data_IF_819265683698
#
_entry.id   IF_819265683698
#
_cell.length_a   1.000
_cell.length_b   1.000
_cell.length_c   1.000
_cell.angle_alpha   90.00
_cell.angle_beta   90.00
_cell.angle_gamma   90.00
#
_symmetry.space_group_name_H-M   'P 1'
#
loop_
_entity.id
_entity.type
_entity.pdbx_description
1 polymer ?
#
# COMPACT_ATOMS: atom_id res chain seq x y z
N UNK A 1 4.89 3.26 3.20
CA UNK A 1 6.10 2.79 3.57
C UNK A 1 6.56 3.78 4.92
N UNK A 2 7.53 3.46 5.53
CA UNK A 2 8.16 3.51 7.01
C UNK A 2 9.34 4.82 7.00
N UNK A 3 8.69 6.01 7.25
CA UNK A 3 10.05 7.19 6.78
C UNK A 3 11.18 7.25 8.33
N UNK A 4 12.57 7.43 7.59
CA UNK A 4 13.19 7.55 8.33
C UNK A 4 13.04 8.23 10.19
N UNK A 5 12.52 9.36 10.13
CA UNK A 5 12.11 9.66 11.40
C UNK A 5 11.16 8.29 12.13
N UNK A 6 10.15 8.06 11.93
CA UNK A 6 9.39 6.52 11.80
C UNK A 6 9.91 5.24 12.53
N UNK A 7 11.11 5.29 11.60
CA UNK A 7 12.26 4.41 12.38
C UNK A 7 12.99 4.93 13.32
N UNK A 8 13.42 5.95 13.91
CA UNK A 8 14.02 6.17 14.85
C UNK A 8 13.25 6.26 15.59
N UNK A 9 11.88 6.29 16.16
CA UNK A 9 11.11 6.39 17.50
C UNK A 9 10.91 4.72 17.47
N UNK A 10 11.19 4.30 16.76
CA UNK A 10 10.95 2.60 16.67
C UNK A 10 12.49 1.94 16.67
N UNK A 11 13.53 2.13 16.59
CA UNK A 11 14.34 1.95 16.68
C UNK A 11 14.89 0.96 18.03
N UNK A 12 14.48 1.79 19.35
CA UNK A 12 14.54 0.84 20.53
C UNK A 12 13.90 -0.89 20.68
N UNK A 13 12.39 -0.59 20.35
CA UNK A 13 11.68 -2.33 20.25
C UNK A 13 12.65 -2.73 18.89
N UNK A 14 13.00 -2.33 17.79
CA UNK A 14 13.76 -3.47 16.42
C UNK A 14 14.89 -3.92 17.10
N UNK A 15 15.63 -2.80 18.22
CA UNK A 15 17.01 -3.40 19.00
C UNK A 15 16.71 -4.53 20.20
N UNK A 16 15.87 -4.26 20.45
CA UNK A 16 15.09 -5.09 21.65
C UNK A 16 15.29 -6.63 21.32
N UNK A 17 14.79 -6.85 19.68
CA UNK A 17 14.21 -7.96 19.42
C UNK A 17 15.51 -9.13 18.70
N UNK A 18 16.94 -8.18 19.39
CA UNK A 18 18.50 -8.53 18.79
C UNK A 18 18.38 -9.23 17.54
N UNK A 19 18.01 -8.66 16.31
CA UNK A 19 17.97 -8.81 14.75
C UNK A 19 19.58 -9.39 14.77
N UNK A 20 19.95 -10.42 13.47
CA UNK A 20 21.35 -10.18 13.40
C UNK A 20 21.76 -9.09 12.08
N UNK A 21 20.68 -8.66 11.74
CA UNK A 21 20.65 -7.48 10.49
C UNK A 21 19.26 -6.92 10.08
N UNK A 22 19.50 -5.42 9.93
CA UNK A 22 18.62 -4.94 9.92
C UNK A 22 18.56 -3.94 8.12
N UNK A 23 17.96 -4.81 7.71
CA UNK A 23 17.55 -3.87 6.09
C UNK A 23 16.68 -2.65 5.99
N UNK A 24 17.28 -2.13 5.52
CA UNK A 24 16.43 -0.33 5.04
C UNK A 24 16.24 -0.26 3.52
N UNK A 25 14.95 -0.75 3.30
CA UNK A 25 14.49 -0.03 1.81
C UNK A 25 14.04 1.22 2.07
N UNK A 26 15.14 2.12 1.14
CA UNK A 26 14.55 3.69 1.02
C UNK A 26 13.59 3.35 -0.13
N UNK A 27 13.11 4.42 -0.02
CA UNK A 27 11.80 4.81 -1.38
C UNK A 27 12.31 6.26 -1.49
N UNK A 28 12.59 7.08 -2.74
CA UNK A 28 12.77 8.50 -2.08
C UNK A 28 10.95 9.20 -1.81
N UNK A 29 10.24 8.72 -1.92
CA UNK A 29 8.76 9.31 -1.30
C UNK A 29 8.97 9.15 -0.08
N UNK A 30 9.45 8.40 0.82
CA UNK A 30 9.54 8.54 1.94
C UNK A 30 10.32 9.23 2.86
N UNK A 31 10.55 10.29 2.32
CA UNK A 31 12.07 11.02 2.62
C UNK A 31 11.66 12.31 2.88
N UNK A 32 10.29 12.82 2.79
CA UNK A 32 9.42 13.79 2.63
C UNK A 32 10.25 15.33 1.88
N UNK A 33 10.27 14.64 1.10
CA UNK A 33 11.03 15.72 0.07
C UNK A 33 10.18 17.34 -0.21
N UNK A 34 8.51 16.94 -0.29
CA UNK A 34 7.67 17.75 -0.20
C UNK A 34 7.54 18.26 0.80
N UNK A 35 8.91 18.88 1.76
CA UNK A 35 9.03 20.16 2.58
C UNK A 35 9.99 20.37 2.42
N UNK A 36 10.65 20.60 0.97
CA UNK A 36 11.70 21.41 0.89
C UNK A 36 10.60 22.83 -0.04
N UNK A 37 11.28 24.31 0.39
CA UNK A 37 10.88 25.20 0.30
C UNK A 37 11.21 26.00 -0.45
N UNK A 38 11.21 26.68 -1.27
CA UNK A 38 11.87 27.92 -2.23
C UNK A 38 11.54 28.88 -1.32
N UNK A 39 12.99 29.53 -1.11
CA UNK A 39 13.08 30.79 -0.62
C UNK A 39 14.24 31.55 -1.18
N UNK A 40 13.77 32.90 -1.53
CA UNK A 40 14.59 33.85 -1.97
C UNK A 40 16.02 32.61 -3.03
N UNK A 41 15.50 32.25 -3.94
CA UNK A 41 16.33 31.44 -5.32
C UNK A 41 17.23 30.04 -4.34
N UNK A 42 17.03 29.75 -3.24
CA UNK A 42 17.40 28.65 -2.47
C UNK A 42 16.59 27.57 -1.95
N UNK A 43 16.61 26.54 -2.25
CA UNK A 43 15.84 25.46 -1.92
C UNK A 43 16.35 24.76 -0.16
N UNK A 44 15.11 25.02 0.59
CA UNK A 44 15.34 24.67 2.29
C UNK A 44 14.65 23.84 2.36
N UNK A 45 14.67 22.84 3.57
CA UNK A 45 14.25 22.43 3.95
C UNK A 45 13.09 22.53 5.23
N UNK A 46 11.63 22.57 4.54
CA UNK A 46 11.00 23.13 6.18
C UNK A 46 10.81 22.23 7.63
N UNK A 47 11.95 21.92 8.49
CA UNK A 47 11.28 21.26 9.84
C UNK A 47 10.02 21.81 10.06
N UNK A 48 10.00 22.76 10.13
CA UNK A 48 8.12 23.28 11.13
C UNK A 48 7.05 22.85 10.15
N UNK A 49 7.49 23.14 9.36
CA UNK A 49 6.31 21.84 8.62
C UNK A 49 6.21 20.88 8.02
N UNK A 50 7.27 19.91 8.26
CA UNK A 50 7.31 18.72 8.48
C UNK A 50 6.54 18.53 10.44
N UNK A 51 7.30 19.21 10.99
CA UNK A 51 6.91 18.72 12.66
C UNK A 51 5.42 19.32 12.44
N UNK A 52 4.79 20.33 11.96
CA UNK A 52 3.30 20.32 11.67
C UNK A 52 2.32 19.34 10.91
N UNK A 53 2.89 18.68 10.03
CA UNK A 53 2.70 17.34 9.19
C UNK A 53 2.53 16.27 10.28
N UNK A 54 3.61 15.76 11.01
CA UNK A 54 3.69 14.61 11.38
C UNK A 54 3.07 14.72 13.12
N UNK A 55 2.85 15.81 13.97
CA UNK A 55 1.99 15.67 14.98
C UNK A 55 1.24 14.95 14.96
N UNK A 56 -0.03 15.03 13.63
CA UNK A 56 -1.22 14.12 13.68
C UNK A 56 -0.99 12.92 13.20
N UNK A 57 0.03 12.70 12.32
CA UNK A 57 0.03 11.36 11.72
C UNK A 57 -0.29 9.94 12.93
N UNK A 58 -0.89 9.13 12.24
CA UNK A 58 -1.16 7.97 13.27
C UNK A 58 -0.15 7.31 13.97
N UNK A 59 1.28 6.79 13.33
CA UNK A 59 1.82 6.46 13.68
C UNK A 59 2.63 7.59 15.36
N UNK A 60 2.58 8.57 15.24
CA UNK A 60 3.19 10.22 16.20
C UNK A 60 1.90 9.76 17.31
N UNK A 61 0.42 9.55 16.92
CA UNK A 61 -0.83 9.67 18.20
C UNK A 61 -0.56 8.38 18.54
N UNK A 62 -0.52 7.31 18.33
CA UNK A 62 -0.60 5.39 18.47
C UNK A 62 0.67 5.17 18.92
N UNK A 63 2.17 5.06 18.25
CA UNK A 63 2.82 4.39 18.92
C UNK A 63 4.24 5.25 19.36
N UNK A 64 4.25 6.06 19.44
CA UNK A 64 5.71 7.26 19.71
C UNK A 64 5.17 8.58 20.37
N UNK A 65 3.67 8.42 20.68
CA UNK A 65 3.37 10.03 21.45
C UNK A 65 4.33 10.59 22.08
N UNK A 66 5.02 10.10 23.11
CA UNK A 66 5.86 10.71 24.31
C UNK A 66 7.04 10.73 23.78
N UNK A 67 7.95 10.22 22.70
CA UNK A 67 9.22 10.28 22.47
C UNK A 67 8.89 11.46 21.02
N UNK A 68 7.60 11.70 20.32
CA UNK A 68 7.95 12.87 19.89
C UNK A 68 7.52 14.51 20.05
N UNK A 69 6.81 13.97 21.45
CA UNK A 69 6.54 15.15 22.41
C UNK A 69 7.73 15.78 23.09
N UNK A 70 9.00 14.82 23.77
CA UNK A 70 9.88 14.97 24.25
C UNK A 70 10.42 16.04 23.21
N UNK A 71 10.95 15.52 21.82
CA UNK A 71 11.83 15.78 20.56
C UNK A 71 11.36 17.42 20.23
N UNK A 72 10.01 17.09 20.17
CA UNK A 72 9.30 18.71 19.82
C UNK A 72 8.25 19.71 20.63
N UNK A 73 8.50 19.16 22.15
CA UNK A 73 7.95 20.42 22.92
C UNK A 73 7.80 21.32 22.71
N UNK A 74 8.47 22.34 22.44
CA UNK A 74 9.05 23.13 21.91
C UNK A 74 8.55 23.85 20.64
N UNK A 75 8.57 23.12 19.86
CA UNK A 75 7.50 23.63 18.06
C UNK A 75 6.53 23.15 17.85
N UNK A 76 5.46 22.88 18.85
CA UNK A 76 3.97 22.49 18.58
C UNK A 76 3.27 23.93 19.87
N UNK A 77 1.85 23.52 19.24
CA UNK A 77 0.99 24.12 20.09
C UNK A 77 0.87 23.48 21.87
N UNK A 78 0.47 24.30 22.47
CA UNK A 78 -0.08 24.13 24.07
C UNK A 78 -1.33 22.40 23.37
N UNK A 79 -1.96 22.93 22.56
CA UNK A 79 -3.22 21.83 22.54
C UNK A 79 -2.27 20.50 22.00
N UNK A 80 -1.57 21.02 21.07
CA UNK A 80 -0.89 19.70 20.49
C UNK A 80 -0.15 18.50 21.46
N UNK A 81 0.38 19.42 22.66
CA UNK A 81 1.09 18.92 23.75
C UNK A 81 0.42 18.17 24.80
N UNK A 82 -1.11 18.86 24.73
CA UNK A 82 -2.04 18.12 25.59
C UNK A 82 -2.63 16.89 24.87
N UNK A 83 -2.80 16.86 23.71
CA UNK A 83 -3.27 15.74 22.95
C UNK A 83 -2.34 14.48 22.43
N UNK A 84 -1.30 14.86 22.79
CA UNK A 84 0.16 14.12 22.63
C UNK A 84 0.48 13.63 24.04
N UNK A 85 0.64 14.32 25.21
CA UNK A 85 1.05 13.91 26.46
C UNK A 85 -0.53 12.77 26.98
N UNK A 86 -1.99 13.48 26.44
CA UNK A 86 -3.18 11.88 26.56
C UNK A 86 -3.05 10.95 26.20
N UNK A 87 -2.71 10.80 24.67
CA UNK A 87 -1.88 9.58 23.86
C UNK A 87 -0.77 9.02 24.51
N UNK A 88 0.06 9.50 25.30
CA UNK A 88 1.08 9.11 25.67
C UNK A 88 0.47 8.13 27.37
N UNK A 89 -0.23 9.28 27.82
CA UNK A 89 -0.82 8.42 29.19
C UNK A 89 -1.70 7.26 29.11
N UNK A 90 -2.78 7.55 27.89
CA UNK A 90 -3.62 6.34 27.30
C UNK A 90 -3.17 5.67 26.39
N UNK A 91 -2.52 4.52 27.19
CA UNK A 91 -2.08 3.11 26.16
C UNK A 91 -2.76 2.33 25.60
N UNK A 92 -3.85 2.47 26.17
CA UNK A 92 -5.36 1.99 25.17
C UNK A 92 -5.11 2.56 23.78
N UNK A 93 -4.72 3.55 23.10
CA UNK A 93 -4.76 4.12 21.95
C UNK A 93 -3.54 3.37 20.98
N UNK A 94 -2.40 3.01 22.02
CA UNK A 94 -1.56 2.55 21.44
C UNK A 94 -1.54 0.45 20.84
N UNK A 95 -2.89 0.30 21.62
CA UNK A 95 -3.20 -1.27 21.11
C UNK A 95 -4.51 -1.20 20.67
N UNK A 96 -4.63 -0.09 20.46
CA UNK A 96 -5.93 0.57 19.94
C UNK A 96 -6.17 -0.59 18.52
N UNK A 97 -5.09 -0.63 17.58
CA UNK A 97 -5.39 -1.39 15.97
C UNK A 97 -4.96 -3.03 16.94
N UNK A 98 -4.14 -3.26 17.70
CA UNK A 98 -4.16 -5.00 18.23
C UNK A 98 -5.58 -5.45 19.27
N UNK A 99 -6.13 -4.25 19.96
CA UNK A 99 -7.55 -4.75 20.74
C UNK A 99 -8.51 -4.33 19.49
N UNK A 100 -9.06 -3.03 18.82
CA UNK A 100 -9.83 -3.07 18.12
C UNK A 100 -9.85 -4.17 16.50
N UNK A 101 -8.52 -3.95 16.01
CA UNK A 101 -8.58 -4.94 14.86
C UNK A 101 -8.89 -6.22 14.71
N UNK A 102 -8.48 -6.71 16.29
CA UNK A 102 -8.79 -8.11 16.12
C UNK A 102 -10.66 -8.19 16.45
N UNK A 103 -11.23 -7.51 16.86
CA UNK A 103 -13.08 -6.66 16.86
C UNK A 103 -13.57 -6.56 16.28
N UNK A 104 -12.96 -5.61 15.39
CA UNK A 104 -13.59 -4.93 14.36
C UNK A 104 -13.61 -6.30 13.30
N UNK A 105 -12.59 -6.63 13.10
CA UNK A 105 -12.18 -8.59 12.00
C UNK A 105 -13.19 -9.41 12.57
N UNK A 106 -12.93 -9.33 14.19
CA UNK A 106 -14.51 -10.30 15.24
C UNK A 106 -15.84 -9.73 14.34
N UNK A 107 -16.20 -8.58 14.80
CA UNK A 107 -17.45 -8.22 14.25
C UNK A 107 -17.56 -8.46 12.79
N UNK A 108 -16.92 -7.96 11.79
CA UNK A 108 -16.72 -8.08 10.85
C UNK A 108 -17.06 -9.35 9.86
N UNK A 109 -16.27 -10.26 10.51
CA UNK A 109 -16.06 -11.78 10.46
C UNK A 109 -17.61 -12.63 10.74
N UNK A 110 -17.82 -12.29 12.01
CA UNK A 110 -18.91 -12.81 12.60
C UNK A 110 -20.50 -12.28 12.67
N UNK A 111 -20.81 -10.77 12.33
CA UNK A 111 -22.13 -10.38 11.84
C UNK A 111 -22.40 -9.13 10.93
N UNK A 112 -21.05 -9.12 9.97
CA UNK A 112 -21.40 -7.91 9.19
C UNK A 112 -20.52 -9.47 7.68
N UNK A 113 -22.30 -10.54 7.95
CA UNK A 113 -21.00 -11.41 6.50
C UNK A 113 -20.09 -11.25 5.27
N UNK A 114 -18.84 -11.03 6.01
CA UNK A 114 -17.89 -10.39 5.15
C UNK A 114 -18.10 -9.03 3.92
N UNK A 115 -18.79 -7.83 4.36
CA UNK A 115 -19.17 -6.85 3.57
C UNK A 115 -18.10 -5.91 3.83
N UNK A 116 -17.04 -6.14 3.77
CA UNK A 116 -15.44 -5.52 4.23
C UNK A 116 -15.05 -4.89 3.19
N UNK A 117 -14.56 -3.41 4.20
CA UNK A 117 -13.58 -3.00 2.99
C UNK A 117 -12.50 -2.94 2.93
N UNK A 118 -11.93 -3.91 3.28
CA UNK A 118 -10.80 -4.96 3.14
C UNK A 118 -10.43 -5.51 1.60
N UNK A 119 -9.45 -5.72 1.14
CA UNK A 119 -9.23 -6.29 0.18
C UNK A 119 -10.07 -8.20 0.26
N UNK A 120 -10.08 -8.30 -1.14
CA UNK A 120 -11.10 -10.11 -1.48
C UNK A 120 -10.04 -11.23 -0.83
N UNK A 121 -10.51 -11.74 -0.12
CA UNK A 121 -10.09 -12.97 0.11
C UNK A 121 -10.57 -14.55 -0.16
N UNK A 122 -11.56 -14.33 -0.77
CA UNK A 122 -12.77 -15.36 -1.34
C UNK A 122 -11.99 -16.55 -2.29
N UNK A 123 -12.67 -17.29 -3.03
CA UNK A 123 -12.36 -18.14 -3.88
C UNK A 123 -11.64 -17.10 -5.39
N UNK A 124 -10.76 -17.26 -5.78
CA UNK A 124 -10.22 -16.60 -7.24
C UNK A 124 -11.15 -16.91 -8.15
N UNK A 125 -11.75 -16.17 -8.75
CA UNK A 125 -12.40 -16.11 -10.08
C UNK A 125 -11.66 -16.27 -11.41
N UNK A 126 -11.36 -17.56 -11.97
CA UNK A 126 -10.59 -17.93 -13.78
C UNK A 126 -10.30 -16.47 -14.42
N UNK A 127 -11.19 -15.12 -14.72
CA UNK A 127 -11.01 -14.32 -14.94
C UNK A 127 -10.02 -12.86 -14.08
N UNK A 128 -9.96 -13.72 -12.97
CA UNK A 128 -9.68 -12.39 -11.79
C UNK A 128 -10.66 -11.86 -11.14
N UNK A 129 -10.26 -10.74 -10.37
CA UNK A 129 -10.99 -10.02 -9.46
C UNK A 129 -10.24 -8.73 -8.80
N UNK A 130 -10.96 -7.71 -8.83
CA UNK A 130 -10.42 -6.34 -8.24
C UNK A 130 -10.23 -6.45 -6.78
N UNK A 131 -9.26 -5.66 -6.48
CA UNK A 131 -8.60 -5.86 -5.06
C UNK A 131 -10.09 -5.89 -3.71
N UNK A 132 -11.20 -4.80 -4.32
CA UNK A 132 -12.29 -4.70 -3.22
C UNK A 132 -13.61 -5.46 -3.89
N UNK A 133 -13.42 -6.76 -4.47
CA UNK A 133 -13.78 -7.98 -4.53
C UNK A 133 -15.12 -7.32 -5.78
N UNK A 134 -14.74 -6.38 -6.53
CA UNK A 134 -15.37 -6.22 -8.10
C UNK A 134 -14.87 -7.61 -9.14
N UNK A 135 -15.89 -8.26 -9.91
CA UNK A 135 -15.65 -8.99 -11.03
C UNK A 135 -15.47 -8.22 -12.24
N UNK A 136 -15.53 -9.19 -13.64
CA UNK A 136 -15.58 -8.91 -15.07
C UNK A 136 -17.25 -9.00 -14.85
N UNK A 137 -17.50 -8.44 -16.30
CA UNK A 137 -18.78 -8.82 -16.41
C UNK A 137 -19.11 -10.33 -16.21
N UNK A 138 -18.71 -11.37 -16.50
CA UNK A 138 -19.07 -12.63 -16.74
C UNK A 138 -17.40 -13.25 -16.20
N UNK A 139 -17.86 -14.15 -15.43
CA UNK A 139 -16.56 -14.80 -14.66
C UNK A 139 -16.75 -16.07 -14.35
N UNK A 140 -15.77 -16.95 -14.10
CA UNK A 140 -16.35 -18.53 -13.52
C UNK A 140 -15.10 -18.57 -12.11
N UNK A 141 -15.86 -19.37 -10.94
CA UNK A 141 -15.58 -19.56 -9.77
C UNK A 141 -15.75 -20.70 -9.24
N UNK A 142 -14.92 -21.41 -8.12
CA UNK A 142 -15.26 -22.72 -7.89
C UNK A 142 -15.88 -22.21 -6.20
N UNK A 143 -16.70 -22.52 -5.94
CA UNK A 143 -17.15 -22.67 -4.23
C UNK A 143 -17.53 -23.45 -3.70
N UNK A 144 -16.92 -23.71 -2.34
CA UNK A 144 -17.02 -25.08 -1.70
C UNK A 144 -18.72 -24.10 -0.88
N UNK A 145 -19.21 -25.58 -0.76
CA UNK A 145 -20.40 -26.11 0.06
C UNK A 145 -20.63 -26.41 1.29
N UNK A 146 -21.22 -25.80 1.59
CA UNK A 146 -21.54 -26.69 3.53
C UNK A 146 -23.15 -27.25 3.16
N UNK A 147 -23.06 -28.51 3.27
CA UNK A 147 -24.10 -29.44 2.87
C UNK A 147 -25.07 -29.27 1.67
N UNK A 148 -24.30 -28.83 0.19
CA UNK A 148 -24.88 -28.72 -0.82
C UNK A 148 -25.52 -27.22 -0.66
N UNK A 149 -25.36 -26.16 0.25
CA UNK A 149 -25.72 -24.86 0.07
C UNK A 149 -24.30 -23.81 0.04
N UNK A 150 -24.72 -23.36 -0.92
CA UNK A 150 -23.93 -21.82 -1.08
C UNK A 150 -24.81 -20.30 -0.31
N UNK A 151 -23.91 -19.88 0.88
CA UNK A 151 -24.62 -18.76 1.25
C UNK A 151 -23.80 -17.95 1.46
N UNK A 152 -23.77 -16.44 1.01
CA UNK A 152 -23.36 -15.80 0.60
C UNK A 152 -23.84 -14.45 0.39
N UNK A 153 -22.99 -13.17 0.02
CA UNK A 153 -23.49 -11.99 -0.07
C UNK A 153 -22.81 -11.49 -1.67
N UNK A 154 -23.77 -11.03 -2.59
CA UNK A 154 -23.27 -9.75 -3.61
C UNK A 154 -23.29 -8.79 -3.29
N UNK A 155 -22.74 -7.72 -3.94
CA UNK A 155 -23.30 -6.38 -4.46
C UNK A 155 -23.49 -5.85 -5.59
N UNK A 156 -24.74 -5.06 -5.95
CA UNK A 156 -24.97 -4.70 -6.57
C UNK A 156 -24.89 -3.46 -6.98
N UNK A 157 -23.94 -2.43 -7.86
CA UNK A 157 -23.53 -1.44 -8.20
C UNK A 157 -24.67 -0.73 -8.74
N UNK A 158 -25.41 -1.20 -9.64
CA UNK A 158 -26.72 0.12 -10.48
C UNK A 158 -28.20 -1.05 -10.29
N UNK A 159 -29.56 -0.14 -10.39
CA UNK A 159 -30.17 -0.46 -10.06
C UNK A 159 -30.63 -1.46 -11.67
N UNK A 160 -32.06 -1.91 -11.52
CA UNK A 160 -32.11 -3.27 -12.26
C UNK A 160 -31.49 -3.95 -13.03
N UNK A 161 -30.57 -4.84 -12.30
CA UNK A 161 -29.23 -5.63 -12.69
C UNK A 161 -30.37 -7.40 -12.97
N UNK A 162 -29.37 -7.35 -13.74
CA UNK A 162 -29.68 -8.92 -13.69
C UNK A 162 -28.25 -9.74 -13.80
N UNK A 163 -28.52 -10.93 -12.86
CA UNK A 163 -27.62 -11.76 -12.51
C UNK A 163 -27.66 -13.60 -12.91
N UNK A 164 -27.01 -14.17 -14.35
CA UNK A 164 -27.30 -15.22 -14.93
C UNK A 164 -26.22 -15.96 -13.68
N UNK A 165 -26.82 -17.17 -13.26
CA UNK A 165 -26.12 -18.60 -12.33
C UNK A 165 -26.03 -19.85 -13.43
N UNK A 166 -25.01 -20.80 -13.41
CA UNK A 166 -24.59 -21.96 -14.45
C UNK A 166 -24.15 -22.53 -13.65
N UNK A 167 -23.96 -23.78 -13.57
CA UNK A 167 -23.22 -24.90 -12.96
C UNK A 167 -23.03 -25.52 -13.91
N UNK A 168 -21.84 -26.89 -13.89
CA UNK A 168 -21.61 -27.59 -14.45
C UNK A 168 -22.59 -29.19 -14.46
N UNK A 169 -23.50 -29.08 -13.38
CA UNK A 169 -24.59 -29.56 -13.45
C UNK A 169 -25.94 -29.58 -14.26
N UNK A 170 -26.15 -28.70 -15.07
CA UNK A 170 -26.95 -28.02 -15.18
C UNK A 170 -27.91 -27.49 -14.91
N UNK A 171 -27.25 -26.64 -13.72
CA UNK A 171 -27.85 -25.39 -13.10
C UNK A 171 -28.11 -24.27 -13.50
N UNK A 172 -29.10 -23.90 -13.34
CA UNK A 172 -29.41 -22.46 -13.57
C UNK A 172 -30.26 -21.76 -13.46
N UNK A 173 -29.61 -20.51 -12.53
CA UNK A 173 -30.50 -19.42 -11.76
C UNK A 173 -30.48 -18.24 -12.20
N UNK A 174 -31.45 -17.28 -12.33
CA UNK A 174 -31.74 -16.31 -13.03
C UNK A 174 -32.09 -14.93 -11.71
N UNK A 175 -31.36 -14.23 -11.36
CA UNK A 175 -31.20 -13.31 -10.01
C UNK A 175 -31.67 -11.95 -10.47
N UNK A 176 -32.40 -11.54 -10.20
CA UNK A 176 -33.02 -9.73 -10.58
C UNK A 176 -33.07 -8.96 -9.42
N UNK A 177 -32.15 -7.97 -9.54
CA UNK A 177 -32.19 -7.08 -8.42
C UNK A 177 -32.49 -5.42 -9.12
N UNK A 178 -33.90 -5.04 -8.08
CA UNK A 178 -34.33 -3.72 -8.68
C UNK A 178 -33.62 -2.52 -7.93
N UNK A 179 -32.52 -2.82 -7.03
CA UNK A 179 -31.96 -1.59 -6.52
C UNK A 179 -30.67 -1.73 -6.60
N UNK A 180 -29.66 -1.09 -5.99
CA UNK A 180 -28.13 -1.49 -5.76
C UNK A 180 -27.98 -1.36 -4.09
N UNK A 181 -27.02 -2.23 -4.15
CA UNK A 181 -26.88 -2.63 -2.37
C UNK A 181 -26.25 -4.60 -2.15
N UNK A 182 -26.32 -4.62 -1.05
CA UNK A 182 -26.07 -5.94 -0.84
C UNK A 182 -26.89 -6.57 -0.55
N UNK A 183 -27.10 -7.84 -1.55
CA UNK A 183 -27.61 -9.04 -1.26
C UNK A 183 -27.76 -10.17 -0.94
N UNK A 184 -28.15 -10.91 -0.30
CA UNK A 184 -28.11 -12.12 0.25
C UNK A 184 -28.01 -13.35 -1.13
N UNK A 185 -26.96 -14.61 -1.54
CA UNK A 185 -27.43 -15.23 -2.40
C UNK A 185 -27.23 -16.34 -1.62
N UNK A 186 -28.59 -17.45 -2.04
CA UNK A 186 -28.68 -18.56 -1.25
C UNK A 186 -28.68 -19.54 -2.38
N UNK A 187 -27.71 -20.49 -3.12
CA UNK A 187 -28.23 -21.60 -3.50
C UNK A 187 -27.93 -23.14 -3.20
N UNK A 188 -29.11 -23.40 -3.60
CA UNK A 188 -28.69 -25.14 -3.14
C UNK A 188 -28.77 -26.26 -4.14
N UNK A 189 -28.01 -27.02 -4.33
CA UNK A 189 -26.83 -28.29 -4.97
C UNK A 189 -27.66 -29.30 -4.29
N UNK A 190 -27.52 -30.50 -4.89
CA UNK A 190 -27.57 -32.14 -3.97
C UNK A 190 -26.73 -32.37 -2.61
N UNK A 191 -26.90 -32.55 -1.56
CA UNK A 191 -26.18 -32.04 -0.24
C UNK A 191 -24.56 -32.55 -0.14
N UNK A 192 -24.58 -34.25 -1.14
CA UNK A 192 -23.15 -34.64 -1.11
C UNK A 192 -22.44 -33.76 -1.92
N UNK A 193 -22.99 -32.37 -2.69
CA UNK A 193 -21.69 -32.00 -3.28
C UNK A 193 -20.91 -31.15 -2.39
N UNK A 194 -20.03 -31.33 -2.43
CA UNK A 194 -18.79 -30.52 -1.71
C UNK A 194 -18.47 -28.95 -2.26
N UNK A 195 -17.68 -29.50 -3.68
CA UNK A 195 -17.45 -28.17 -4.22
C UNK A 195 -18.17 -28.15 -5.61
N UNK A 196 -18.70 -26.57 -5.79
CA UNK A 196 -18.81 -26.72 -7.25
C UNK A 196 -18.76 -25.50 -8.24
N UNK A 197 -18.42 -25.60 -9.34
CA UNK A 197 -17.90 -24.57 -10.32
C UNK A 197 -19.35 -23.93 -11.01
N UNK A 198 -19.05 -22.62 -10.76
CA UNK A 198 -20.35 -21.52 -11.32
C UNK A 198 -19.77 -20.89 -12.38
N UNK A 199 -20.43 -20.31 -12.81
CA UNK A 199 -20.67 -19.33 -13.92
C UNK A 199 -21.35 -18.05 -14.11
N UNK A 200 -21.14 -17.22 -13.54
CA UNK A 200 -21.77 -15.52 -13.19
C UNK A 200 -21.65 -14.76 -14.43
N UNK A 201 -22.88 -14.19 -14.53
CA UNK A 201 -22.94 -13.22 -16.03
C UNK A 201 -24.05 -12.47 -16.14
N UNK A 202 -23.64 -11.22 -15.22
CA UNK A 202 -23.98 -9.73 -15.55
C UNK A 202 -24.68 -9.26 -16.76
N UNK A 203 -26.14 -8.71 -17.06
CA UNK A 203 -26.50 -8.60 -17.83
C UNK A 203 -25.94 -6.60 -18.56
N UNK A 204 -25.37 -6.52 -17.47
CA UNK A 204 -24.71 -5.03 -17.55
C UNK A 204 -23.36 -4.84 -16.94
N UNK A 205 -22.70 -3.69 -16.69
CA UNK A 205 -21.61 -3.29 -16.21
C UNK A 205 -21.62 -2.04 -15.50
N UNK A 206 -20.99 -2.15 -14.62
CA UNK A 206 -20.46 -0.06 -14.39
C UNK A 206 -19.45 0.27 -14.63
N UNK A 207 -19.15 1.70 -14.77
CA UNK A 207 -17.40 2.34 -14.66
C UNK A 207 -16.99 2.27 -13.49
N UNK A 208 -15.78 2.14 -13.69
CA UNK A 208 -14.64 2.31 -12.21
C UNK A 208 -14.76 3.68 -12.08
N UNK A 209 -15.15 5.03 -12.90
CA UNK A 209 -14.92 6.00 -13.31
C UNK A 209 -16.44 6.60 -12.26
N UNK A 210 -17.39 5.63 -12.33
CA UNK A 210 -18.49 6.05 -11.15
C UNK A 210 -18.71 5.72 -10.00
N UNK A 211 -18.31 4.65 -9.97
CA UNK A 211 -18.65 3.64 -8.46
C UNK A 211 -17.11 4.09 -7.88
N UNK A 212 -15.43 4.47 -7.99
CA UNK A 212 -14.43 4.05 -7.83
C UNK A 212 -14.23 5.65 -7.68
N UNK A 213 -13.84 6.32 -6.00
CA UNK A 213 -13.30 7.55 -6.12
C UNK A 213 -11.83 7.53 -6.37
N UNK A 214 -10.99 6.41 -6.46
CA UNK A 214 -10.02 6.34 -6.49
C UNK A 214 -9.50 6.79 -7.60
N UNK A 215 -8.28 7.07 -7.93
CA UNK A 215 -7.27 7.19 -9.17
C UNK A 215 -7.40 6.23 -10.30
N UNK A 216 -7.95 6.24 -10.66
CA UNK A 216 -8.52 5.37 -12.43
C UNK A 216 -8.25 6.45 -13.27
N UNK A 217 -6.67 5.81 -14.34
CA UNK A 217 -6.72 6.94 -14.86
C UNK A 217 -7.38 6.02 -16.38
N UNK A 218 -7.19 5.36 -16.73
CA UNK A 218 -7.93 4.38 -17.93
C UNK A 218 -9.39 3.75 -16.72
N UNK A 219 -10.41 3.96 -17.99
CA UNK A 219 -11.93 3.08 -17.29
C UNK A 219 -11.32 2.05 -17.44
N UNK A 220 -12.43 1.23 -16.23
CA UNK A 220 -12.99 -0.47 -16.34
C UNK A 220 -14.16 -0.19 -16.31
N UNK A 221 -14.85 -1.73 -16.80
CA UNK A 221 -16.09 -2.12 -16.81
C UNK A 221 -16.69 -3.51 -15.81
N UNK A 222 -16.76 -2.89 -14.58
CA UNK A 222 -17.24 -3.79 -13.27
C UNK A 222 -18.33 -4.77 -13.71
N UNK A 223 -18.76 -6.11 -13.20
CA UNK A 223 -19.48 -6.46 -12.86
C UNK A 223 -20.14 -6.21 -11.48
N UNK A 224 -20.65 -7.39 -10.90
CA UNK A 224 -20.89 -7.54 -9.28
C UNK A 224 -19.42 -7.74 -8.19
N UNK A 225 -20.03 -6.61 -7.19
CA UNK A 225 -19.20 -7.28 -6.30
C UNK A 225 -19.20 -8.11 -5.06
N UNK A 226 -18.15 -9.08 -5.21
CA UNK A 226 -18.49 -10.39 -4.26
C UNK A 226 -17.79 -9.98 -2.56
N UNK A 227 -18.75 -10.74 -2.06
CA UNK A 227 -18.45 -10.67 -0.39
C UNK A 227 -16.86 -10.94 -0.13
N UNK A 228 -16.53 -10.31 0.78
CA UNK A 228 -14.39 -10.63 1.09
C UNK A 228 -14.26 -12.17 1.27
N UNK A 229 -14.90 -12.75 1.74
CA UNK A 229 -15.16 -14.40 1.64
C UNK A 229 -15.55 -15.10 0.89
N UNK A 230 -16.57 -14.69 -0.57
CA UNK A 230 -17.02 -15.39 -1.29
C UNK A 230 -16.45 -16.54 -1.40
N UNK A 231 -17.42 -17.91 -1.60
CA UNK A 231 -17.35 -18.91 -2.23
C UNK A 231 -16.12 -19.72 -1.32
N UNK A 232 -16.28 -19.43 0.12
CA UNK A 232 -15.12 -20.23 1.05
C UNK A 232 -15.94 -20.49 2.61
N UNK A 233 -15.66 -21.67 2.72
CA UNK A 233 -16.21 -22.02 3.59
C UNK A 233 -15.29 -21.87 5.16
N UNK A 234 -13.69 -21.83 4.97
CA UNK A 234 -13.08 -21.51 5.33
C UNK A 234 -12.06 -20.43 5.77
N UNK A 235 -11.80 -19.07 6.81
CA UNK A 235 -11.63 -18.06 6.58
C UNK A 235 -9.57 -18.54 6.41
N UNK A 236 -8.96 -17.54 5.65
CA UNK A 236 -7.75 -17.58 5.61
C UNK A 236 -6.87 -16.79 6.50
N UNK A 237 -5.79 -17.33 7.29
CA UNK A 237 -5.44 -16.93 8.48
C UNK A 237 -4.05 -16.50 8.54
N UNK A 238 -3.24 -15.55 8.77
CA UNK A 238 -1.87 -14.95 8.82
C UNK A 238 -1.60 -14.56 7.03
N UNK A 239 -2.74 -13.90 6.57
CA UNK A 239 -2.57 -13.26 5.10
C UNK A 239 -1.30 -12.53 5.26
N UNK A 240 -1.60 -11.70 6.43
CA UNK A 240 -0.56 -10.35 6.53
C UNK A 240 -0.15 -9.76 5.82
N UNK A 241 0.62 -10.96 5.19
CA UNK A 241 2.24 -10.63 4.48
C UNK A 241 1.86 -11.63 3.40
N UNK A 242 0.84 -12.25 2.73
CA UNK A 242 0.48 -12.34 1.64
C UNK A 242 -0.13 -11.38 0.17
N UNK A 243 0.59 -10.99 -0.37
CA UNK A 243 -0.19 -10.21 -1.76
C UNK A 243 -0.66 -11.27 -2.37
N UNK A 244 -1.73 -11.03 -2.81
CA UNK A 244 -2.75 -11.41 -3.95
C UNK A 244 -2.23 -11.02 -5.12
N UNK A 245 -2.56 -11.99 -6.69
CA UNK A 245 -2.57 -10.92 -7.40
C UNK A 245 -4.07 -10.74 -8.15
N UNK A 246 -4.25 -9.39 -8.57
CA UNK A 246 -5.85 -8.64 -8.25
C UNK A 246 -5.65 -8.40 -9.77
N UNK A 247 -6.65 -7.99 -10.24
CA UNK A 247 -6.93 -7.22 -11.65
C UNK A 247 -6.42 -5.70 -11.65
N UNK A 248 -6.26 -5.00 -10.20
CA UNK A 248 -6.15 -3.55 -9.88
C UNK A 248 -4.44 -3.65 -10.67
N UNK A 249 -3.30 -4.56 -10.42
CA UNK A 249 -1.94 -5.31 -10.60
C UNK A 249 -2.31 -5.82 -12.27
N UNK A 250 -2.98 -6.60 -12.96
CA UNK A 250 -2.48 -7.25 -13.89
C UNK A 250 -2.76 -6.50 -15.08
N UNK A 251 -4.12 -4.80 -14.79
CA UNK A 251 -4.10 -4.36 -16.11
C UNK A 251 -2.71 -3.21 -16.64
N UNK A 252 -2.17 -3.10 -15.98
CA UNK A 252 -0.73 -2.97 -16.52
C UNK A 252 -0.15 -3.83 -17.50
N UNK A 253 -0.18 -4.97 -17.06
CA UNK A 253 0.80 -5.66 -17.81
C UNK A 253 0.31 -5.65 -19.34
N UNK A 254 -0.73 -5.82 -19.93
CA UNK A 254 -1.82 -5.42 -21.43
C UNK A 254 -1.80 -4.30 -21.69
N UNK A 255 -0.94 -3.33 -20.75
CA UNK A 255 -0.83 -1.71 -21.62
C UNK A 255 0.40 -1.77 -22.43
N UNK A 256 0.17 -1.27 -23.59
CA UNK A 256 1.51 -0.55 -24.10
C UNK A 256 2.24 0.23 -23.29
N UNK A 257 3.31 0.67 -23.29
CA UNK A 257 4.24 2.00 -23.20
C UNK A 257 3.63 3.12 -23.00
N UNK A 258 3.14 3.71 -24.03
CA UNK A 258 2.01 5.06 -24.24
C UNK A 258 0.96 4.82 -23.72
N UNK A 259 0.36 3.88 -23.79
CA UNK A 259 -1.06 3.26 -22.53
C UNK A 259 -0.67 3.79 -21.12
N UNK A 260 0.54 3.14 -21.07
CA UNK A 260 0.83 3.01 -19.21
C UNK A 260 1.33 4.49 -18.79
N UNK A 261 2.05 5.35 -19.89
CA UNK A 261 2.49 6.48 -19.83
C UNK A 261 0.71 7.79 -19.53
N UNK A 262 0.37 6.99 -20.22
CA UNK A 262 -0.68 8.69 -20.21
C UNK A 262 -1.63 8.09 -18.69
N UNK A 263 -2.28 6.58 -18.45
CA UNK A 263 -2.50 6.36 -17.25
C UNK A 263 -2.14 6.84 -15.98
N UNK A 264 -0.97 6.60 -16.16
CA UNK A 264 -0.10 7.04 -15.15
C UNK A 264 0.19 8.45 -14.71
N UNK A 265 0.16 9.37 -15.82
CA UNK A 265 -0.12 11.09 -15.97
C UNK A 265 -1.30 11.57 -15.37
N UNK A 266 -1.90 10.29 -15.78
CA UNK A 266 -3.89 10.75 -15.29
C UNK A 266 -3.98 10.60 -14.03
N UNK A 267 -3.85 9.54 -13.73
CA UNK A 267 -3.81 8.71 -11.90
C UNK A 267 -3.00 9.83 -11.00
N UNK A 268 -2.18 10.31 -11.86
CA UNK A 268 -0.82 10.98 -10.70
C UNK A 268 -0.67 12.30 -10.50
N UNK A 269 -1.26 12.80 -11.33
CA UNK A 269 -1.17 14.65 -11.74
C UNK A 269 -2.22 14.69 -12.16
N UNK A 270 -2.98 14.32 -13.30
CA UNK A 270 -4.37 15.08 -13.89
C UNK A 270 -5.31 15.55 -12.37
N UNK A 271 -5.53 16.94 -12.54
CA UNK A 271 -6.47 17.44 -11.61
C UNK A 271 -6.14 17.65 -10.22
N UNK A 272 -4.98 17.66 -9.99
CA UNK A 272 -4.37 17.26 -8.74
C UNK A 272 -4.46 18.39 -7.60
N UNK A 273 -4.56 19.42 -8.26
CA UNK A 273 -5.28 20.71 -7.38
C UNK A 273 -6.67 20.52 -6.35
N UNK A 274 -7.25 19.32 -7.17
CA UNK A 274 -8.58 19.23 -6.65
C UNK A 274 -8.82 17.83 -6.21
N UNK A 275 -7.68 17.05 -5.76
CA UNK A 275 -7.75 16.02 -5.58
C UNK A 275 -5.86 15.86 -4.16
N UNK A 276 -6.57 15.95 -3.25
CA UNK A 276 -5.29 16.33 -2.15
C UNK A 276 -4.59 14.61 -2.33
N UNK A 277 -5.04 13.57 -2.50
CA UNK A 277 -4.72 12.60 -2.58
C UNK A 277 -3.69 12.27 -3.42
N UNK A 278 -3.48 13.11 -4.85
CA UNK A 278 -2.74 13.31 -5.64
C UNK A 278 -1.52 14.62 -5.69
N UNK A 279 -2.14 15.58 -5.07
CA UNK A 279 -1.62 16.98 -4.83
C UNK A 279 -0.15 16.83 -4.40
N UNK A 280 0.42 15.85 -2.76
CA UNK A 280 1.24 15.48 -2.54
C UNK A 280 2.46 14.88 -3.48
N UNK A 281 1.88 14.06 -4.43
CA UNK A 281 2.51 13.34 -5.18
C UNK A 281 3.26 14.09 -6.45
N UNK A 282 2.63 14.95 -6.81
CA UNK A 282 2.66 16.51 -8.11
C UNK A 282 3.78 17.02 -6.94
N UNK A 283 3.46 17.18 -5.69
CA UNK A 283 4.50 18.66 -5.19
C UNK A 283 6.00 17.43 -4.95
N UNK A 284 5.56 16.55 -5.02
CA UNK A 284 7.17 15.39 -4.62
C UNK A 284 7.74 15.67 -6.31
N UNK A 285 7.22 15.22 -7.21
CA UNK A 285 7.83 15.40 -8.05
C UNK A 285 8.19 16.76 -8.89
N UNK A 286 7.60 18.23 -8.69
CA UNK A 286 8.29 19.19 -8.46
C UNK A 286 9.44 19.78 -7.73
N UNK A 287 9.26 19.06 -6.88
CA UNK A 287 10.43 18.91 -5.67
C UNK A 287 11.95 18.40 -6.22
N UNK A 288 11.42 17.46 -6.88
CA UNK A 288 12.70 16.38 -7.31
C UNK A 288 13.51 16.95 -8.31
N UNK A 289 12.20 17.90 -9.36
CA UNK A 289 13.30 18.47 -10.74
C UNK A 289 13.82 19.44 -9.87
N UNK A 290 13.05 20.61 -8.98
CA UNK A 290 14.45 21.59 -8.50
C UNK A 290 15.50 20.91 -7.48
N UNK A 291 15.47 19.94 -6.65
CA UNK A 291 16.56 19.24 -6.47
C UNK A 291 17.53 18.91 -7.03
N UNK A 292 17.16 18.76 -8.29
CA UNK A 292 18.06 18.27 -9.44
C UNK A 292 18.98 19.15 -10.19
N UNK A 293 18.26 20.44 -9.40
CA UNK A 293 19.38 21.47 -10.13
C UNK A 293 19.85 22.27 -8.84
N UNK A 294 19.78 21.82 -7.77
CA UNK A 294 20.55 22.54 -6.20
C UNK A 294 21.83 21.47 -5.87
N UNK A 295 22.56 22.24 -5.47
CA UNK A 295 23.31 21.12 -4.37
C UNK A 295 23.03 20.11 -3.36
N UNK A 296 23.09 19.41 -2.90
CA UNK A 296 22.89 18.24 -2.32
C UNK A 296 23.25 18.33 -0.71
N UNK A 297 22.02 18.88 0.73
CA UNK A 297 22.12 19.40 2.03
C UNK A 297 21.01 18.09 2.27
N UNK A 298 21.86 17.81 3.56
CA UNK A 298 21.30 17.07 4.50
C UNK A 298 20.14 17.77 5.58
N UNK A 299 19.08 16.45 5.54
CA UNK A 299 17.87 17.31 6.33
C UNK A 299 17.28 16.22 7.26
N UNK A 300 16.66 16.39 8.42
CA UNK A 300 16.24 15.69 9.77
C UNK A 300 15.96 14.16 9.41
N UNK A 301 15.22 13.75 8.03
CA UNK A 301 14.68 12.52 7.81
C UNK A 301 16.13 11.60 7.32
N UNK A 302 17.35 11.94 6.34
CA UNK A 302 19.00 11.61 6.35
C UNK A 302 19.35 11.52 7.80
N UNK A 303 19.23 12.69 8.81
CA UNK A 303 19.97 12.88 10.06
C UNK A 303 19.65 11.72 10.48
N UNK A 304 18.24 11.45 10.78
CA UNK A 304 18.01 10.91 11.58
C UNK A 304 17.84 9.42 10.90
N UNK A 305 18.43 8.76 9.91
CA UNK A 305 18.95 7.66 9.26
C UNK A 305 20.20 7.31 10.00
N UNK A 306 21.10 8.37 9.99
CA UNK A 306 22.27 8.39 10.61
C UNK A 306 22.52 8.05 11.99
N UNK A 307 21.68 8.66 12.82
CA UNK A 307 21.35 8.45 14.46
C UNK A 307 21.00 6.93 14.16
N UNK A 308 20.37 6.16 13.44
CA UNK A 308 19.63 4.61 13.57
C UNK A 308 21.26 3.96 13.41
N UNK A 309 22.16 4.26 12.12
CA UNK A 309 23.03 3.30 12.00
C UNK A 309 24.35 3.67 13.29
N UNK A 310 24.33 4.68 13.36
CA UNK A 310 25.31 4.61 15.10
C UNK A 310 24.14 3.92 15.93
N UNK A 311 23.56 3.70 16.22
CA UNK A 311 22.80 3.18 17.31
C UNK A 311 22.89 1.74 17.28
N UNK A 312 22.59 1.30 15.98
CA UNK A 312 23.08 -0.32 15.62
C UNK A 312 24.16 -0.53 15.84
N UNK A 313 24.81 0.07 15.12
CA UNK A 313 26.65 -0.21 15.68
C UNK A 313 27.21 -0.33 17.14
N UNK A 314 26.30 0.41 18.11
CA UNK A 314 26.90 0.12 19.20
C UNK A 314 25.90 -1.38 19.92
N UNK A 315 24.80 -1.40 18.99
CA UNK A 315 24.34 -2.60 19.69
C UNK A 315 24.91 -4.07 18.47
N UNK A 316 26.24 -3.90 17.96
CA UNK A 316 26.62 -4.77 16.74
C UNK A 316 25.85 -5.70 16.18
N UNK A 317 24.37 -4.94 15.54
CA UNK A 317 23.88 -5.05 14.77
C UNK A 317 23.93 -4.57 13.30
N UNK A 318 24.19 -5.55 12.45
CA UNK A 318 24.35 -4.89 10.88
C UNK A 318 23.58 -4.16 10.66
N UNK A 319 23.51 -3.43 9.76
CA UNK A 319 22.49 -1.86 9.23
C UNK A 319 22.94 -2.31 7.68
N UNK A 320 22.36 -2.42 7.12
CA UNK A 320 22.61 -2.17 4.98
C UNK A 320 20.84 -1.57 4.69
N UNK A 321 21.47 -0.70 3.71
CA UNK A 321 20.35 -0.12 2.86
C UNK A 321 20.40 -0.07 1.52
N UNK A 322 19.49 -0.25 1.36
CA UNK A 322 18.50 -0.62 -0.09
C UNK A 322 17.87 0.79 -0.67
N UNK A 323 18.91 1.79 -1.92
CA UNK A 323 18.18 2.18 -2.36
C UNK A 323 17.39 1.91 -3.38
N UNK A 324 15.85 1.69 -3.25
CA UNK A 324 15.08 1.08 -4.05
C UNK A 324 14.49 0.68 -5.24
N UNK A 325 14.01 0.56 -6.42
CA UNK A 325 13.71 0.84 -7.75
C UNK A 325 12.57 1.92 -7.34
N UNK A 326 12.40 2.84 -8.19
CA UNK A 326 11.42 3.79 -8.19
C UNK A 326 11.12 3.69 -9.85
N UNK A 327 9.72 4.52 -9.94
CA UNK A 327 9.30 3.94 -11.56
C UNK A 327 10.17 5.03 -12.48
N UNK A 328 10.53 4.54 -13.80
CA UNK A 328 11.52 4.91 -14.76
C UNK A 328 10.82 5.98 -15.03
N UNK A 329 9.37 6.88 -14.99
CA UNK A 329 8.97 7.89 -15.05
C UNK A 329 9.60 9.25 -14.05
N UNK A 330 9.43 8.56 -13.53
CA UNK A 330 10.07 9.29 -11.55
C UNK A 330 11.29 9.54 -11.98
N UNK A 331 12.03 8.09 -11.87
CA UNK A 331 13.71 8.47 -12.02
C UNK A 331 14.20 9.31 -12.76
N UNK A 332 14.12 9.64 -14.26
CA UNK A 332 14.35 10.74 -15.19
C UNK A 332 14.49 12.27 -14.95
N UNK A 333 13.57 12.42 -13.61
CA UNK A 333 13.59 13.69 -13.33
C UNK A 333 14.56 14.43 -12.40
N UNK A 334 15.34 13.02 -11.69
CA UNK A 334 16.65 13.60 -11.07
C UNK A 334 18.21 13.45 -11.18
N UNK A 335 17.70 11.20 -11.48
CA UNK A 335 18.72 10.60 -11.17
C UNK A 335 20.03 11.06 -11.73
N UNK A 336 20.37 11.94 -13.26
CA UNK A 336 21.24 12.25 -13.70
C UNK A 336 22.12 13.67 -12.43
N UNK A 337 21.36 14.24 -11.60
CA UNK A 337 21.64 15.30 -11.24
C UNK A 337 22.90 15.84 -10.44
N UNK A 338 24.00 15.93 -10.45
CA UNK A 338 25.12 16.12 -9.21
C UNK A 338 24.03 15.94 -7.62
N UNK A 339 23.03 16.52 -7.52
CA UNK A 339 22.34 16.46 -6.10
C UNK A 339 22.18 14.93 -5.53
N UNK A 340 21.79 13.90 -6.83
CA UNK A 340 21.09 12.63 -6.77
C UNK A 340 22.85 11.68 -6.45
N UNK A 341 23.58 11.88 -7.11
CA UNK A 341 24.83 11.40 -6.90
C UNK A 341 25.54 11.36 -5.47
N UNK A 342 25.37 12.76 -5.03
CA UNK A 342 26.04 13.02 -3.96
C UNK A 342 25.13 12.58 -3.00
N UNK A 343 23.93 12.65 -2.72
CA UNK A 343 23.04 12.14 -2.26
C UNK A 343 22.77 10.44 -1.98
N UNK A 344 23.08 10.09 -2.94
CA UNK A 344 23.80 8.49 -2.91
C UNK A 344 25.07 8.07 -1.95
N UNK A 345 26.42 9.10 -2.70
CA UNK A 345 27.50 9.14 -1.93
C UNK A 345 27.64 9.40 -0.25
N UNK A 346 26.59 10.06 0.43
CA UNK A 346 26.11 10.22 1.69
C UNK A 346 25.48 9.01 2.36
N UNK A 347 24.23 8.55 1.48
CA UNK A 347 23.68 7.52 2.13
C UNK A 347 24.67 6.17 2.39
N UNK A 348 25.77 5.57 0.96
CA UNK A 348 27.13 5.32 1.02
C UNK A 348 27.62 4.78 2.54
N UNK A 349 28.17 6.36 3.03
CA UNK A 349 28.73 6.95 4.22
C UNK A 349 28.31 6.50 5.05
N UNK A 350 26.29 6.27 5.32
CA UNK A 350 25.57 6.21 6.44
C UNK A 350 25.98 4.48 6.47
N UNK A 351 25.73 3.89 5.58
CA UNK A 351 25.98 2.49 5.16
C UNK A 351 26.87 1.68 5.53
N UNK A 352 28.05 2.40 5.60
CA UNK A 352 29.52 2.19 6.16
C UNK A 352 29.64 2.61 7.79
N UNK A 353 28.81 3.20 8.47
CA UNK A 353 29.19 3.34 9.75
C UNK A 353 29.01 2.17 10.86
N UNK A 354 28.33 1.06 10.06
CA UNK A 354 28.41 -0.39 10.85
C UNK A 354 28.59 -1.70 9.82
N UNK A 355 29.89 -1.30 8.89
CA UNK A 355 30.62 -2.67 8.30
C UNK A 355 29.28 -2.99 7.34
N UNK A 356 28.18 -2.11 6.77
CA UNK A 356 27.20 -2.26 6.52
C UNK A 356 27.48 -1.89 4.58
N UNK A 357 27.07 -2.05 3.76
CA UNK A 357 26.58 -1.50 2.36
C UNK A 357 25.21 -0.91 1.77
N UNK A 358 25.60 -0.26 0.49
CA UNK A 358 24.50 0.60 0.40
C UNK A 358 24.05 -0.04 -0.89
N UNK A 359 22.86 -0.90 -1.14
CA UNK A 359 22.69 -1.42 -2.60
C UNK A 359 22.16 -0.55 -3.55
N UNK A 360 22.60 -0.56 -4.74
CA UNK A 360 21.75 0.50 -5.38
C UNK A 360 21.40 0.00 -6.53
N UNK A 361 19.53 -0.17 -6.25
CA UNK A 361 18.93 -0.99 -6.85
C UNK A 361 17.48 -0.05 -7.81
N UNK A 362 18.13 1.21 -8.06
CA UNK A 362 17.36 1.89 -8.79
C UNK A 362 16.97 1.75 -10.10
N UNK A 363 17.68 0.80 -10.84
CA UNK A 363 18.01 0.67 -12.11
C UNK A 363 17.58 -0.84 -12.32
N UNK A 364 17.05 -2.09 -11.39
CA UNK A 364 17.04 -2.82 -11.56
C UNK A 364 15.83 -3.16 -11.93
N UNK A 365 14.18 -2.38 -11.97
CA UNK A 365 13.28 -2.75 -12.66
C UNK A 365 13.21 -1.38 -13.51
N UNK A 366 13.74 -1.81 -14.86
CA UNK A 366 13.54 -1.10 -16.11
C UNK A 366 12.13 -0.93 -16.90
N UNK A 367 10.76 -2.10 -16.53
CA UNK A 367 9.75 -1.73 -16.85
C UNK A 367 9.15 -0.73 -16.09
N UNK A 368 8.42 0.20 -16.39
CA UNK A 368 7.49 1.33 -15.52
C UNK A 368 6.24 0.63 -15.36
N UNK A 369 5.85 -0.80 -16.16
CA UNK A 369 4.44 -0.84 -16.10
C UNK A 369 4.89 -1.85 -14.77
N UNK A 370 5.70 -2.13 -14.03
CA UNK A 370 5.60 -3.23 -12.80
C UNK A 370 5.79 -2.40 -11.88
N UNK A 371 5.28 -1.08 -11.80
CA UNK A 371 4.72 -0.09 -10.58
C UNK A 371 3.46 0.61 -10.86
N UNK A 372 2.50 0.62 -9.69
CA UNK A 372 1.54 1.25 -9.62
C UNK A 372 1.41 2.61 -9.26
N UNK A 373 2.50 3.41 -8.87
CA UNK A 373 2.60 4.75 -8.54
C UNK A 373 4.25 5.13 -8.70
N UNK A 374 5.03 5.82 -7.90
CA UNK A 374 6.22 6.77 -7.99
C UNK A 374 7.18 5.10 -7.81
N UNK A 375 6.72 4.44 -6.45
CA UNK A 375 7.29 3.41 -5.66
C UNK A 375 7.07 2.35 -5.44
N UNK A 376 5.95 2.07 -5.29
CA UNK A 376 4.74 0.79 -5.14
C UNK A 376 4.83 -0.22 -5.96
N UNK A 377 5.54 -1.43 -5.93
CA UNK A 377 5.60 -2.20 -6.68
C UNK A 377 4.63 -3.12 -7.76
N UNK A 378 3.64 -3.16 -8.71
CA UNK A 378 2.88 -4.89 -8.33
C UNK A 378 3.06 -6.04 -8.21
N UNK A 379 2.67 -6.83 -7.64
CA UNK A 379 2.33 -7.79 -7.72
C UNK A 379 4.13 -8.73 -8.32
N UNK A 380 3.94 -8.26 -9.47
CA UNK A 380 4.99 -9.22 -10.59
C UNK A 380 6.36 -8.62 -10.52
N UNK A 381 6.43 -7.12 -10.18
CA UNK A 381 7.32 -6.01 -9.79
C UNK A 381 7.82 -6.77 -8.15
N UNK A 382 7.20 -6.86 -7.07
CA UNK A 382 7.49 -7.10 -6.02
C UNK A 382 7.48 -8.66 -5.91
N UNK A 383 7.10 -9.94 -6.85
CA UNK A 383 7.51 -10.94 -6.51
C UNK A 383 9.48 -11.13 -7.24
N UNK A 384 9.16 -10.43 -8.00
CA UNK A 384 11.32 -9.90 -8.44
C UNK A 384 11.76 -9.36 -7.20
N UNK A 385 11.68 -8.33 -6.97
CA UNK A 385 12.12 -8.09 -5.88
C UNK A 385 12.07 -8.89 -4.37
N UNK A 386 11.68 -9.98 -4.53
CA UNK A 386 11.72 -10.86 -3.12
C UNK A 386 12.67 -11.16 -3.52
N UNK A 387 13.08 -12.05 -4.51
CA UNK A 387 14.52 -12.69 -4.66
C UNK A 387 16.26 -12.01 -4.71
N UNK A 388 15.46 -10.46 -4.86
CA UNK A 388 16.75 -9.46 -4.76
C UNK A 388 17.32 -9.47 -3.22
N UNK A 389 15.98 -9.12 -2.56
CA UNK A 389 16.13 -8.81 -1.14
C UNK A 389 16.64 -9.65 -0.10
N UNK A 390 16.09 -11.20 -0.57
CA UNK A 390 16.65 -12.56 -0.20
C UNK A 390 18.12 -12.88 -0.40
N UNK A 391 18.39 -12.46 -1.15
CA UNK A 391 20.13 -12.66 -1.60
C UNK A 391 20.78 -11.64 -0.96
N UNK A 392 20.34 -10.42 -0.92
CA UNK A 392 20.93 -9.12 -0.13
C UNK A 392 20.99 -9.35 1.65
N UNK A 393 20.07 -10.18 1.80
CA UNK A 393 20.22 -10.57 3.08
C UNK A 393 20.72 -11.92 3.30
N UNK A 394 21.25 -12.50 2.50
CA UNK A 394 21.89 -13.73 2.64
C UNK A 394 23.55 -13.42 2.61
N UNK A 395 23.69 -12.33 1.41
CA UNK A 395 24.98 -11.98 1.42
C UNK A 395 25.80 -11.38 2.86
N UNK A 396 25.05 -10.44 3.44
CA UNK A 396 25.04 -9.47 4.84
C UNK A 396 24.52 -10.17 5.84
N UNK A 397 24.23 -11.89 6.25
CA UNK A 397 24.30 -12.90 7.50
C UNK A 397 25.51 -13.76 7.33
N UNK A 398 25.77 -13.65 6.23
CA UNK A 398 27.60 -14.38 6.50
C UNK A 398 28.77 -12.88 7.08
#
# INVERSE_FOLDING_TARGET
AMSPTDFYYYIEDVISKKPKLVLFLFNPGDFQLDHFRENENRLTYSEKARIEEYKSRLPVLSVYPWLFLKDHVRDISKNDIFLLLTKSILKVNRYRSFFNDPIDAYIERHYRRSRSYHNYTGAMPKEGVWSKGFTTQKFQIECSLKNGKLEDSIFIPKENWTVSVFGENGFSKILKFEKTGWYDLNLEFHPDTKNIKLVFESDKTVSSKEIDHKQYGKEYFYGIRLSQNFCKNELNKDISYNREDYLDEHRFDSMSKDEYEKDYFERMYSNSENRPETHRLKLLKDRKIQLSKSDFVTWSEIENLKKIAIQLKEKNIRFVIVNNPENPIELTFYENSKWYKDFLHYLNGISEINSGKLYDLKNFIQDEKLFTDPHHLTYKGASLMTKTYARIIQENLK
#
